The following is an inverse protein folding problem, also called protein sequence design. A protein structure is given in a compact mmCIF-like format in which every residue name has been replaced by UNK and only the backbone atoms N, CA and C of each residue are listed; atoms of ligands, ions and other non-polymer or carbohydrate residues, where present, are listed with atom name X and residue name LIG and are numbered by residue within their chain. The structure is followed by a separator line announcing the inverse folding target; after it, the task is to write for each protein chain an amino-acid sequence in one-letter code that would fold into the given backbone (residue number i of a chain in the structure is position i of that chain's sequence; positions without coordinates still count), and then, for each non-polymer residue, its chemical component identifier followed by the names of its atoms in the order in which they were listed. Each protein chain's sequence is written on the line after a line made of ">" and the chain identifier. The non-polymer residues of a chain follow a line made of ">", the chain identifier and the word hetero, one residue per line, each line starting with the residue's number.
data_IF_033466976449
#
_entry.id   IF_033466976449
#
_cell.length_a   1.000
_cell.length_b   1.000
_cell.length_c   1.000
_cell.angle_alpha   90.00
_cell.angle_beta   90.00
_cell.angle_gamma   90.00
#
_symmetry.space_group_name_H-M   'P 1'
#
loop_
_entity.id
_entity.type
_entity.pdbx_description
1 polymer ?
#
# COMPACT_ATOMS: atom_id res chain seq x y z
N UNK A 1 15.00 20.77 -20.37
CA UNK A 1 14.70 20.52 -18.82
C UNK A 1 13.36 18.98 -18.63
N UNK A 2 14.79 18.41 -17.79
CA UNK A 2 14.12 17.41 -17.09
C UNK A 2 13.00 16.90 -16.64
N UNK A 3 11.99 16.80 -17.37
CA UNK A 3 10.78 16.33 -16.71
C UNK A 3 11.04 15.68 -15.32
N UNK A 4 11.24 16.02 -14.28
CA UNK A 4 10.96 15.67 -12.52
C UNK A 4 10.08 14.76 -13.18
N UNK A 5 9.95 13.70 -12.92
CA UNK A 5 8.67 12.34 -12.98
C UNK A 5 8.19 12.30 -11.53
N UNK A 6 7.77 13.43 -10.73
CA UNK A 6 6.58 13.40 -9.94
C UNK A 6 6.60 11.52 -9.30
N UNK A 7 7.29 10.91 -9.29
CA UNK A 7 7.50 9.74 -8.66
C UNK A 7 6.29 9.78 -7.58
N UNK A 8 5.15 9.83 -7.73
CA UNK A 8 4.33 9.91 -6.27
C UNK A 8 4.67 8.71 -5.06
N UNK A 9 4.96 7.60 -5.81
CA UNK A 9 6.14 6.84 -4.14
C UNK A 9 7.22 7.34 -3.76
N UNK A 10 7.90 8.38 -4.33
CA UNK A 10 9.18 8.87 -3.69
C UNK A 10 8.93 9.97 -2.73
N UNK A 11 7.36 10.76 -2.66
CA UNK A 11 6.92 11.57 -2.56
C UNK A 11 5.54 12.17 -1.65
N UNK A 12 4.56 10.98 -1.09
CA UNK A 12 3.68 10.63 -1.15
C UNK A 12 2.95 11.44 -0.38
N UNK A 13 2.16 12.58 -0.83
CA UNK A 13 1.28 13.11 0.11
C UNK A 13 0.21 12.69 1.03
N UNK A 14 0.13 13.82 2.20
CA UNK A 14 -0.44 13.18 3.25
C UNK A 14 -1.70 12.66 3.34
N UNK A 15 -2.80 13.46 2.38
CA UNK A 15 -4.02 13.23 1.93
C UNK A 15 -3.65 11.80 1.06
N UNK A 16 -2.83 11.80 0.32
CA UNK A 16 -2.82 10.00 -0.73
C UNK A 16 -2.33 9.08 0.17
N UNK A 17 -1.81 9.07 1.28
CA UNK A 17 -1.38 8.44 2.36
C UNK A 17 -3.05 7.31 2.97
N UNK A 18 -3.48 9.26 3.51
CA UNK A 18 -4.98 9.05 4.31
C UNK A 18 -6.30 8.38 3.54
N UNK A 19 -6.09 8.18 2.09
CA UNK A 19 -7.18 7.95 1.20
C UNK A 19 -6.65 5.96 1.07
N UNK A 20 -5.57 5.89 0.52
CA UNK A 20 -4.64 4.48 0.63
C UNK A 20 -5.38 3.63 1.71
N UNK A 21 -4.81 3.83 2.70
CA UNK A 21 -4.92 3.05 4.23
C UNK A 21 -6.73 2.57 4.20
N UNK A 22 -7.52 3.38 3.99
CA UNK A 22 -9.01 2.89 4.43
C UNK A 22 -9.07 2.01 3.18
N UNK A 23 -8.69 2.37 1.81
CA UNK A 23 -8.98 2.04 0.49
C UNK A 23 -8.49 0.54 0.37
N UNK A 24 -6.98 0.19 0.67
CA UNK A 24 -6.61 -0.91 1.38
C UNK A 24 -7.32 -2.09 1.93
N UNK A 25 -7.60 -1.48 3.62
CA UNK A 25 -8.67 -2.03 4.44
C UNK A 25 -9.89 -2.33 3.52
N UNK A 26 -10.56 -1.60 2.67
CA UNK A 26 -11.73 -2.06 2.04
C UNK A 26 -10.89 -3.40 0.80
N UNK A 27 -10.48 -3.48 -0.03
CA UNK A 27 -9.90 -3.94 -0.72
C UNK A 27 -9.44 -5.86 -0.41
N UNK A 28 -9.02 -5.74 0.83
CA UNK A 28 -8.06 -6.82 2.00
C UNK A 28 -9.75 -7.83 2.24
N UNK A 29 -10.74 -7.02 2.89
CA UNK A 29 -12.16 -7.21 3.24
C UNK A 29 -12.72 -7.82 2.07
N UNK A 30 -13.02 -7.31 1.26
CA UNK A 30 -13.37 -7.80 0.15
C UNK A 30 -12.63 -8.90 -0.16
N UNK A 31 -11.50 -8.88 -0.55
CA UNK A 31 -10.47 -10.18 -0.98
C UNK A 31 -11.24 -11.75 0.03
N UNK A 32 -10.58 -11.17 0.88
CA UNK A 32 -11.41 -12.07 2.42
C UNK A 32 -12.69 -13.19 2.30
N UNK A 33 -13.48 -11.99 1.70
CA UNK A 33 -14.85 -12.27 2.00
C UNK A 33 -15.28 -13.16 0.18
N UNK A 34 -14.66 -12.71 -0.54
CA UNK A 34 -14.62 -13.67 -2.23
C UNK A 34 -13.98 -14.90 -1.79
N UNK A 35 -12.96 -15.17 -1.33
CA UNK A 35 -12.70 -16.63 -0.69
C UNK A 35 -13.34 -17.22 0.13
N UNK A 36 -14.42 -16.51 1.10
CA UNK A 36 -14.77 -17.18 2.55
C UNK A 36 -16.35 -17.29 1.55
N UNK A 37 -16.71 -16.85 1.03
CA UNK A 37 -18.31 -16.95 0.61
C UNK A 37 -18.32 -17.42 -0.86
N UNK A 38 -17.73 -17.02 -2.02
CA UNK A 38 -18.23 -16.81 -3.26
C UNK A 38 -16.90 -17.80 -4.01
N UNK A 39 -15.89 -18.36 -3.77
CA UNK A 39 -15.31 -19.48 -4.27
C UNK A 39 -14.95 -20.62 -3.74
N UNK A 40 -15.70 -22.03 -3.86
CA UNK A 40 -15.34 -23.16 -3.43
C UNK A 40 -13.70 -23.66 -4.15
N UNK A 41 -12.72 -22.78 -3.82
CA UNK A 41 -11.85 -23.01 -3.95
C UNK A 41 -11.23 -23.90 -2.92
N UNK A 42 -11.05 -25.24 -3.55
CA UNK A 42 -9.70 -25.77 -3.22
C UNK A 42 -8.63 -26.05 -3.83
N UNK A 43 -8.53 -24.63 -3.57
CA UNK A 43 -6.55 -24.33 -4.13
C UNK A 43 -5.59 -23.99 -2.78
N UNK A 44 -4.63 -25.18 -3.31
CA UNK A 44 -3.81 -25.28 -2.51
C UNK A 44 -2.87 -23.85 -2.56
N UNK A 45 -3.47 -22.39 -2.48
CA UNK A 45 -2.68 -21.42 -3.32
C UNK A 45 -3.54 -20.63 -2.60
N UNK A 46 -3.32 -20.93 -1.09
CA UNK A 46 -3.14 -19.91 0.05
C UNK A 46 -2.14 -19.26 0.36
N UNK A 47 -0.91 -20.05 -0.19
CA UNK A 47 0.48 -19.17 -0.40
C UNK A 47 0.70 -18.12 -0.97
N UNK A 48 0.08 -17.61 -2.37
CA UNK A 48 -0.22 -16.66 -3.43
C UNK A 48 -1.01 -15.79 -2.35
N UNK A 49 -2.08 -16.06 -1.94
CA UNK A 49 -2.72 -15.01 -0.95
C UNK A 49 -2.12 -14.17 -0.21
N UNK A 50 -1.34 -15.35 0.98
CA UNK A 50 -0.57 -14.58 1.99
C UNK A 50 0.37 -13.81 1.53
N UNK A 51 1.19 -14.20 0.49
CA UNK A 51 2.57 -13.48 -0.42
C UNK A 51 1.66 -12.22 -0.85
N UNK A 52 0.34 -11.84 -0.95
CA UNK A 52 -0.27 -10.70 -1.49
C UNK A 52 -1.00 -9.68 -0.62
N UNK A 53 -0.93 -10.13 0.47
CA UNK A 53 -1.40 -9.95 1.66
C UNK A 53 -0.18 -9.01 2.50
N UNK A 54 0.62 -9.94 2.37
CA UNK A 54 2.29 -9.41 3.17
C UNK A 54 2.86 -8.29 2.01
N UNK A 55 2.79 -8.62 0.65
CA UNK A 55 3.65 -7.82 -0.45
C UNK A 55 2.93 -6.62 -0.12
N UNK A 56 1.74 -6.46 -0.23
CA UNK A 56 0.62 -5.27 0.39
C UNK A 56 1.01 -4.45 1.02
N UNK A 57 1.49 -5.61 2.77
CA UNK A 57 1.65 -4.69 3.54
C UNK A 57 3.20 -3.61 3.70
N UNK A 58 3.79 -4.79 3.28
CA UNK A 58 5.22 -4.33 2.92
C UNK A 58 5.46 -2.90 2.10
N UNK A 59 4.79 -2.91 0.92
CA UNK A 59 4.05 -1.66 -0.11
C UNK A 59 3.67 -0.76 0.83
N UNK A 60 2.68 -0.32 1.74
CA UNK A 60 2.18 0.24 2.64
C UNK A 60 3.43 0.68 3.71
N UNK A 61 3.86 -0.28 4.14
CA UNK A 61 4.76 0.22 5.13
C UNK A 61 5.76 0.83 4.47
N UNK A 62 6.47 0.82 3.10
CA UNK A 62 7.32 1.62 2.80
C UNK A 62 6.65 3.02 1.97
N UNK A 63 5.87 2.82 1.64
CA UNK A 63 5.15 4.02 1.33
C UNK A 63 5.06 5.46 2.65
N UNK A 64 4.72 4.87 3.99
CA UNK A 64 4.53 5.01 5.48
C UNK A 64 5.96 5.71 5.87
N UNK A 65 7.23 5.11 5.28
CA UNK A 65 8.52 5.15 5.97
C UNK A 65 9.07 6.23 4.46
N UNK A 66 8.85 6.22 3.56
CA UNK A 66 9.00 7.11 2.54
C UNK A 66 8.43 8.82 2.96
N UNK A 67 6.90 8.72 3.62
CA UNK A 67 6.60 9.90 3.64
C UNK A 67 7.34 10.55 5.10
N UNK A 68 7.54 9.86 6.03
CA UNK A 68 8.27 10.08 7.32
C UNK A 68 9.67 10.79 7.26
N UNK A 69 10.14 9.93 5.88
CA UNK A 69 11.78 10.43 5.41
C UNK A 69 11.41 11.74 4.70
N UNK A 70 10.74 12.00 3.83
CA UNK A 70 10.28 13.45 3.36
C UNK A 70 9.91 13.92 3.81
N UNK A 71 9.42 14.24 5.54
CA UNK A 71 8.92 14.67 6.28
C UNK A 71 10.09 15.25 7.34
N UNK A 72 11.01 14.49 7.44
CA UNK A 72 12.26 14.94 8.09
C UNK A 72 13.14 16.04 7.19
N UNK A 73 13.38 15.62 5.83
CA UNK A 73 13.81 16.86 4.91
C UNK A 73 13.37 17.58 4.42
N UNK A 74 11.98 17.75 5.12
CA UNK A 74 11.69 19.04 4.79
C UNK A 74 11.97 19.69 6.00
N UNK A 75 11.77 19.18 6.97
CA UNK A 75 11.83 19.59 8.35
C UNK A 75 13.05 20.46 8.95
N UNK A 76 14.12 19.83 8.24
CA UNK A 76 15.98 20.34 8.29
C UNK A 76 16.34 21.60 7.19
N UNK A 77 14.94 22.24 6.76
CA UNK A 77 15.17 23.28 5.91
C UNK A 77 14.70 24.12 6.19
N UNK A 78 14.79 24.78 7.82
CA UNK A 78 14.04 25.56 8.95
C UNK A 78 15.06 25.86 9.62
#
# INVERSE_FOLDING_TARGET
>A
MENKKNNWFSSPLKINLFWITPLWLLCNSLLLLAIKGFLPIKIEGHTLFDFFIIGSTVLLIRLYINFFRSKKIKSQRI
#
